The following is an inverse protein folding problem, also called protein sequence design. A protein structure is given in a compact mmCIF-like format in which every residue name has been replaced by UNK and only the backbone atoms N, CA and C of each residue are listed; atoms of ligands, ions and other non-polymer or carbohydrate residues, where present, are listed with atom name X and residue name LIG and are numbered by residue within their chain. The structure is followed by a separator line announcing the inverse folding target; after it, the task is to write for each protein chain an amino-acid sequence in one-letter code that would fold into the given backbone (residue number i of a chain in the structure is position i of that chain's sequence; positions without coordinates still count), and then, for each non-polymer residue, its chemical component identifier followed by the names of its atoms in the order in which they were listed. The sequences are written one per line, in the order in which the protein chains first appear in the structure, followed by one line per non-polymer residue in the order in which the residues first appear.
data_IF_333840361419
#
_entry.id   IF_333840361419
#
_cell.length_a   1.000
_cell.length_b   1.000
_cell.length_c   1.000
_cell.angle_alpha   90.00
_cell.angle_beta   90.00
_cell.angle_gamma   90.00
#
_symmetry.space_group_name_H-M   'P 1'
#
loop_
_entity.id
_entity.type
_entity.pdbx_description
1 polymer ?
#
# COMPACT_ATOMS: atom_id res chain seq x y z
N UNK A 1 -10.17 4.48 20.42
CA UNK A 1 -10.22 2.60 20.24
C UNK A 1 -10.61 2.59 19.11
N UNK A 2 -10.36 1.66 18.33
CA UNK A 2 -10.55 1.31 16.93
C UNK A 2 -12.06 0.06 17.23
N UNK A 3 -13.27 0.76 16.55
CA UNK A 3 -14.16 -0.28 16.68
C UNK A 3 -13.84 -1.04 15.15
N UNK A 4 -14.08 -2.68 15.21
CA UNK A 4 -14.42 -3.11 13.94
C UNK A 4 -16.14 -3.11 13.78
N UNK A 5 -16.12 -2.88 12.73
CA UNK A 5 -17.43 -3.30 11.68
C UNK A 5 -17.54 -4.41 10.73
N UNK A 6 -17.44 -5.25 10.84
CA UNK A 6 -17.64 -6.47 9.48
C UNK A 6 -17.45 -7.62 9.81
N UNK A 7 -17.21 -8.29 8.88
CA UNK A 7 -17.47 -9.82 8.89
C UNK A 7 -16.28 -10.79 9.19
N UNK A 8 -15.87 -12.03 9.87
CA UNK A 8 -14.71 -12.66 10.13
C UNK A 8 -13.50 -12.18 9.92
N UNK A 9 -12.66 -11.78 10.09
CA UNK A 9 -11.42 -12.02 9.02
C UNK A 9 -10.55 -12.81 9.40
N UNK A 10 -11.08 -14.32 10.34
CA UNK A 10 -9.73 -15.05 10.49
C UNK A 10 -9.74 -15.74 9.33
N UNK A 11 -8.25 -16.42 8.87
CA UNK A 11 -7.59 -17.05 8.05
C UNK A 11 -7.90 -16.24 6.82
N UNK A 12 -8.45 -15.43 6.78
CA UNK A 12 -7.93 -14.17 5.21
C UNK A 12 -6.81 -13.33 5.62
N UNK A 13 -5.97 -12.99 4.39
CA UNK A 13 -5.12 -11.89 4.03
C UNK A 13 -6.48 -10.59 3.84
N UNK A 14 -5.62 -9.52 4.61
CA UNK A 14 -5.83 -8.29 4.99
C UNK A 14 -5.59 -7.10 4.53
N UNK A 15 -5.54 -6.23 3.65
CA UNK A 15 -5.33 -4.54 3.10
C UNK A 15 -5.27 -4.05 4.06
N UNK A 16 -4.54 -3.37 4.87
CA UNK A 16 -5.08 -2.03 5.45
C UNK A 16 -4.48 -0.72 4.50
N UNK A 17 -5.41 0.20 4.13
CA UNK A 17 -5.62 1.05 3.10
C UNK A 17 -5.81 2.51 3.88
N UNK A 18 -4.13 3.35 3.86
CA UNK A 18 -4.65 4.46 4.01
C UNK A 18 -3.79 5.87 3.14
N UNK A 19 -4.31 6.92 3.87
CA UNK A 19 -3.52 8.03 2.68
C UNK A 19 -2.03 8.15 3.39
N UNK A 20 -1.82 8.44 4.73
CA UNK A 20 -0.60 8.63 5.02
C UNK A 20 0.47 7.52 6.24
N UNK A 21 1.24 7.56 6.13
CA UNK A 21 2.25 6.76 7.25
C UNK A 21 3.00 7.96 7.64
N UNK A 22 2.55 8.00 9.19
CA UNK A 22 3.52 9.36 9.61
C UNK A 22 4.04 8.47 11.06
N UNK A 23 3.82 8.28 11.57
CA UNK A 23 4.43 7.30 12.90
C UNK A 23 4.31 5.54 12.53
N UNK A 24 3.85 5.56 12.10
CA UNK A 24 2.93 3.97 11.72
C UNK A 24 1.57 3.65 13.29
N UNK A 25 1.80 4.23 14.08
CA UNK A 25 1.36 3.35 15.67
C UNK A 25 0.19 2.92 15.31
N UNK A 26 -1.03 4.23 14.32
CA UNK A 26 -2.30 3.37 14.68
C UNK A 26 -2.36 2.13 13.42
N UNK A 27 -1.60 2.18 12.25
CA UNK A 27 -1.44 0.96 11.51
C UNK A 27 -1.29 -0.08 12.27
N UNK A 28 -0.19 0.08 13.11
CA UNK A 28 0.68 -1.09 13.74
C UNK A 28 -0.47 -1.89 14.76
N UNK A 29 -1.35 -0.85 15.32
CA UNK A 29 -1.93 -1.18 16.58
C UNK A 29 -3.43 -1.97 15.65
N UNK A 30 -4.19 -0.98 14.12
CA UNK A 30 -4.85 -1.70 13.68
C UNK A 30 -4.13 -3.66 13.52
N UNK A 31 -3.02 -3.59 12.66
CA UNK A 31 -2.18 -4.63 12.37
C UNK A 31 -2.18 -5.61 13.74
N UNK A 32 -2.11 -5.35 15.09
CA UNK A 32 -2.09 -6.51 16.11
C UNK A 32 -3.38 -6.92 15.90
N UNK A 33 -4.63 -5.83 16.21
CA UNK A 33 -6.18 -6.33 16.22
C UNK A 33 -6.37 -7.14 15.34
N UNK A 34 -5.85 -7.07 13.91
CA UNK A 34 -6.46 -8.28 12.81
C UNK A 34 -5.57 -9.50 13.03
N UNK A 35 -4.27 -9.44 13.94
CA UNK A 35 -4.02 -10.76 13.79
C UNK A 35 -4.50 -11.12 15.30
N UNK A 36 -4.60 -10.29 16.36
CA UNK A 36 -5.64 -10.73 17.22
C UNK A 36 -7.25 -11.52 16.66
N UNK A 37 -7.29 -11.03 15.98
CA UNK A 37 -8.51 -11.82 15.52
C UNK A 37 -8.34 -13.01 14.31
N UNK A 38 -6.98 -13.73 14.46
CA UNK A 38 -6.58 -14.52 13.70
C UNK A 38 -6.45 -14.45 11.71
N UNK A 39 -6.35 -12.62 11.24
CA UNK A 39 -5.69 -13.00 10.06
C UNK A 39 -4.23 -13.68 9.76
N UNK A 40 -4.42 -14.25 8.75
CA UNK A 40 -3.56 -14.78 7.81
C UNK A 40 -2.53 -13.87 7.76
N UNK A 41 -2.25 -12.93 6.83
CA UNK A 41 -1.60 -11.83 6.11
C UNK A 41 -2.02 -10.77 6.71
N UNK A 42 -0.93 -9.61 6.79
CA UNK A 42 -1.65 -8.51 6.70
C UNK A 42 -0.52 -7.30 6.34
N UNK A 43 -1.29 -6.66 5.01
CA UNK A 43 -0.65 -5.72 3.69
C UNK A 43 -0.88 -4.17 4.35
N UNK A 44 -0.23 -3.32 4.50
CA UNK A 44 -0.27 -2.13 4.67
C UNK A 44 0.14 -1.43 3.50
N UNK A 45 -0.91 -0.39 2.89
CA UNK A 45 -0.93 0.32 1.75
C UNK A 45 -1.21 1.64 2.19
N UNK A 46 -0.20 2.29 1.78
CA UNK A 46 -0.23 4.04 2.04
C UNK A 46 0.17 4.77 0.68
N UNK A 47 -0.73 6.08 0.41
CA UNK A 47 0.06 7.02 -0.33
C UNK A 47 1.34 7.56 0.21
N UNK A 48 1.35 8.34 0.89
CA UNK A 48 2.64 8.58 1.78
C UNK A 48 3.44 8.27 2.21
N UNK A 49 4.50 7.38 2.44
CA UNK A 49 5.18 6.44 3.28
C UNK A 49 6.13 8.41 3.95
N UNK A 50 5.62 8.48 5.46
CA UNK A 50 7.23 9.82 6.03
C UNK A 50 7.75 8.67 6.75
N UNK A 51 7.45 7.55 7.50
CA UNK A 51 8.24 6.85 8.69
C UNK A 51 8.70 8.15 9.70
N UNK A 52 8.13 9.39 10.48
CA UNK A 52 8.80 10.07 10.74
C UNK A 52 9.69 9.36 12.68
N UNK A 53 9.02 8.50 13.01
CA UNK A 53 9.95 7.45 14.11
C UNK A 53 10.75 6.58 13.64
N UNK A 54 11.12 6.72 12.77
CA UNK A 54 11.91 5.67 11.87
C UNK A 54 10.87 4.18 11.46
N UNK A 55 12.45 3.22 11.14
CA UNK A 55 11.48 1.73 10.38
C UNK A 55 11.61 0.76 12.00
N UNK A 56 12.15 1.12 12.52
CA UNK A 56 12.55 0.21 14.07
C UNK A 56 11.27 -0.69 14.59
N UNK A 57 9.93 0.26 14.57
CA UNK A 57 8.65 -0.42 14.90
C UNK A 57 8.22 -1.37 13.65
N UNK A 58 8.55 -1.16 12.80
CA UNK A 58 8.13 -1.86 11.18
C UNK A 58 9.16 -3.36 11.23
N UNK A 59 10.33 -3.05 11.11
CA UNK A 59 11.00 -3.96 11.25
C UNK A 59 10.81 -5.04 12.82
N UNK A 60 10.68 -4.75 13.75
CA UNK A 60 10.22 -5.37 14.80
C UNK A 60 9.06 -6.12 14.53
N UNK A 61 7.89 -5.67 13.99
CA UNK A 61 6.38 -6.12 13.78
C UNK A 61 6.63 -7.12 12.13
N UNK A 62 7.71 -6.83 11.16
CA UNK A 62 7.82 -7.89 10.01
C UNK A 62 8.34 -9.15 10.65
N UNK A 63 9.40 -8.68 11.52
CA UNK A 63 9.85 -10.06 12.24
C UNK A 63 9.29 -10.67 13.26
N UNK A 64 8.56 -10.22 13.88
CA UNK A 64 7.20 -11.23 14.40
C UNK A 64 6.08 -11.36 14.31
N UNK A 65 5.74 -11.10 12.50
CA UNK A 65 4.49 -11.82 11.73
C UNK A 65 3.74 -11.04 12.27
N UNK A 66 3.84 -9.88 12.41
CA UNK A 66 2.25 -8.95 12.61
C UNK A 66 2.09 -8.45 11.45
N UNK A 67 3.22 -7.95 10.54
CA UNK A 67 2.84 -7.34 8.79
C UNK A 67 3.63 -8.35 8.17
N UNK A 68 3.28 -8.42 6.74
CA UNK A 68 4.03 -8.96 6.32
C UNK A 68 4.71 -8.00 5.07
N UNK A 69 3.61 -6.91 4.35
CA UNK A 69 4.54 -5.80 3.64
C UNK A 69 3.55 -4.87 4.03
N UNK A 70 5.03 -3.83 3.64
CA UNK A 70 4.33 -2.53 3.58
C UNK A 70 4.63 -1.46 2.15
N UNK A 71 3.26 -1.03 1.72
CA UNK A 71 3.44 -0.44 0.24
C UNK A 71 3.45 1.10 0.57
N UNK A 72 4.49 1.65 -0.04
CA UNK A 72 4.15 2.89 -0.23
C UNK A 72 4.26 3.52 -1.55
N UNK A 73 3.93 4.72 -2.36
CA UNK A 73 4.16 5.47 -3.19
C UNK A 73 5.81 6.19 -3.19
N UNK A 74 6.09 6.57 -4.72
CA UNK A 74 7.39 7.21 -4.33
C UNK A 74 7.12 8.88 -4.43
N UNK A 75 6.24 9.46 -4.28
CA UNK A 75 5.99 10.69 -4.13
C UNK A 75 6.11 11.43 -2.82
N UNK A 76 6.87 11.09 -2.25
CA UNK A 76 7.98 11.71 -1.22
C UNK A 76 9.08 10.95 -1.08
N UNK A 77 9.98 11.60 -1.01
CA UNK A 77 11.44 11.02 -0.49
C UNK A 77 11.31 9.68 -0.08
N UNK A 78 12.15 8.36 -0.43
CA UNK A 78 12.19 7.56 -0.03
C UNK A 78 14.03 7.19 0.45
N UNK A 79 13.96 6.77 1.85
CA UNK A 79 15.28 6.57 1.86
C UNK A 79 16.00 5.59 1.65
N UNK A 80 17.34 5.34 1.32
CA UNK A 80 17.66 3.99 1.05
C UNK A 80 17.52 3.40 1.85
N UNK A 81 17.73 3.30 2.95
CA UNK A 81 17.36 2.40 4.25
C UNK A 81 15.87 1.62 4.37
N UNK A 82 15.17 2.40 3.90
CA UNK A 82 13.53 2.11 3.86
C UNK A 82 13.73 0.99 2.48
N UNK A 83 14.23 1.00 1.66
CA UNK A 83 14.06 0.93 0.02
C UNK A 83 14.81 -0.69 0.10
N UNK A 84 16.16 -0.98 1.08
CA UNK A 84 16.42 -2.28 1.60
C UNK A 84 15.75 -3.41 2.38
N UNK A 85 14.36 -2.72 3.00
CA UNK A 85 13.80 -3.70 3.98
C UNK A 85 13.13 -4.56 2.66
N UNK A 86 13.02 -5.93 3.41
CA UNK A 86 12.42 -7.12 3.07
C UNK A 86 10.94 -6.77 2.67
N UNK A 87 10.54 -6.17 3.43
CA UNK A 87 8.97 -6.05 3.63
C UNK A 87 8.29 -4.92 2.74
N UNK A 88 9.06 -4.02 2.39
CA UNK A 88 8.84 -2.48 1.31
C UNK A 88 8.42 -2.50 -0.15
N UNK A 89 7.44 -2.35 -0.32
CA UNK A 89 7.39 -2.33 -2.10
C UNK A 89 7.18 -1.05 -2.02
N UNK A 90 7.97 -0.51 -3.43
CA UNK A 90 8.02 0.90 -3.91
C UNK A 90 6.87 0.71 -4.94
N UNK A 91 5.39 1.58 -5.03
CA UNK A 91 5.17 1.59 -5.79
C UNK A 91 5.07 2.87 -6.15
N UNK A 92 5.55 2.43 -8.02
CA UNK A 92 6.39 3.94 -8.79
C UNK A 92 5.02 4.95 -9.33
N UNK A 93 5.14 5.97 -9.14
CA UNK A 93 4.02 6.47 -9.69
C UNK A 93 4.58 7.78 -10.63
N UNK A 94 5.87 7.37 -11.02
CA UNK A 94 6.50 8.88 -12.36
C UNK A 94 5.91 8.61 -13.54
N UNK A 95 5.62 7.55 -13.91
CA UNK A 95 4.87 6.97 -15.34
C UNK A 95 3.04 7.76 -15.08
N UNK A 96 2.42 7.70 -13.67
CA UNK A 96 1.69 8.48 -14.06
C UNK A 96 1.61 10.05 -13.68
N UNK A 97 2.27 10.30 -13.20
CA UNK A 97 2.95 11.96 -12.98
C UNK A 97 2.83 12.42 -14.40
N UNK A 98 4.07 11.57 -14.76
CA UNK A 98 4.38 12.09 -16.48
C UNK A 98 3.06 12.42 -17.06
N UNK A 99 1.69 11.29 -16.96
CA UNK A 99 0.74 11.32 -17.87
C UNK A 99 0.58 12.53 -17.35
N UNK A 100 -0.06 13.37 -16.52
CA UNK A 100 -0.82 14.03 -15.70
C UNK A 100 -0.43 15.23 -16.25
N UNK A 101 1.37 15.81 -15.80
CA UNK A 101 2.06 16.62 -16.80
C UNK A 101 1.90 16.87 -18.45
N UNK A 102 1.48 15.87 -19.17
CA UNK A 102 1.50 15.73 -20.42
C UNK A 102 -0.22 16.26 -20.65
N UNK A 103 -0.91 15.53 -20.31
CA UNK A 103 -2.42 16.16 -20.37
C UNK A 103 -2.65 17.59 -20.01
N UNK A 104 -1.41 18.25 -19.01
CA UNK A 104 -2.01 19.86 -18.97
C UNK A 104 -1.22 20.24 -19.77
N UNK A 105 -0.25 20.04 -20.42
CA UNK A 105 0.32 20.50 -21.09
C UNK A 105 -0.21 20.60 -22.75
N UNK A 106 -1.17 20.33 -22.95
CA UNK A 106 -1.79 20.06 -23.87
C UNK A 106 -3.37 20.68 -24.12
N UNK A 107 -3.65 21.13 -22.92
CA UNK A 107 -5.13 21.27 -21.91
C UNK A 107 -6.16 20.09 -22.28
N UNK A 108 -5.60 18.76 -22.05
CA UNK A 108 -6.27 17.50 -21.99
C UNK A 108 -7.21 17.06 -21.33
N UNK A 109 -8.15 16.37 -21.27
CA UNK A 109 -8.86 16.03 -20.03
C UNK A 109 -8.24 14.91 -19.01
N UNK A 110 -7.92 14.92 -18.22
CA UNK A 110 -7.57 14.01 -16.86
C UNK A 110 -8.56 13.28 -16.12
N UNK A 111 -9.86 12.94 -16.97
CA UNK A 111 -10.93 12.09 -17.23
C UNK A 111 -10.73 10.45 -17.21
N UNK A 112 -10.16 10.58 -18.14
CA UNK A 112 -10.18 8.86 -18.53
C UNK A 112 -8.44 8.30 -17.46
N UNK A 113 -7.56 9.24 -17.33
CA UNK A 113 -6.06 9.37 -16.34
C UNK A 113 -6.84 8.81 -14.95
N UNK A 114 -7.80 9.53 -14.53
CA UNK A 114 -8.07 9.53 -13.03
C UNK A 114 -9.05 8.24 -12.83
N UNK A 115 -9.62 8.10 -13.71
CA UNK A 115 -10.49 6.75 -13.82
C UNK A 115 -10.18 5.76 -13.98
N UNK A 116 -9.25 4.81 -12.69
CA UNK A 116 -8.52 3.46 -12.13
C UNK A 116 -9.30 2.23 -12.84
N UNK A 117 -10.71 2.55 -13.13
CA UNK A 117 -11.43 1.24 -13.11
C UNK A 117 -11.33 0.55 -14.51
N UNK A 118 -11.20 0.64 -15.32
CA UNK A 118 -10.53 -0.05 -16.67
C UNK A 118 -9.65 -0.49 -16.69
N UNK A 119 -8.21 0.17 -16.07
CA UNK A 119 -7.10 -0.45 -15.68
C UNK A 119 -7.16 -1.04 -14.63
N UNK A 120 -7.77 -1.69 -13.26
CA UNK A 120 -7.63 -2.36 -12.60
C UNK A 120 -8.67 -3.52 -13.35
N UNK A 121 -9.37 -3.49 -14.10
CA UNK A 121 -10.11 -4.38 -15.08
C UNK A 121 -9.07 -5.59 -15.68
N UNK A 122 -8.82 -4.92 -16.56
CA UNK A 122 -7.62 -4.88 -17.41
C UNK A 122 -6.78 -6.22 -16.78
N UNK A 123 -5.97 -5.66 -15.46
CA UNK A 123 -4.85 -6.38 -14.52
C UNK A 123 -5.49 -7.68 -14.39
N UNK A 124 -6.62 -7.64 -13.69
CA UNK A 124 -7.61 -8.47 -13.19
C UNK A 124 -7.82 -9.80 -14.25
N UNK A 125 -8.09 -8.65 -15.16
CA UNK A 125 -8.34 -10.34 -16.37
C UNK A 125 -7.27 -11.05 -16.68
N UNK A 126 -5.66 -9.77 -17.12
CA UNK A 126 -4.81 -10.70 -17.32
C UNK A 126 -4.31 -11.77 -16.20
N UNK A 127 -4.17 -11.15 -14.63
CA UNK A 127 -4.01 -12.41 -13.64
C UNK A 127 -4.90 -13.22 -13.63
N UNK A 128 -6.03 -13.09 -14.11
CA UNK A 128 -6.85 -14.85 -14.38
C UNK A 128 -6.56 -15.67 -15.18
N UNK A 129 -5.81 -15.12 -16.33
CA UNK A 129 -5.40 -16.09 -17.62
C UNK A 129 -3.82 -16.35 -16.95
N UNK A 130 -3.71 -15.96 -16.32
CA UNK A 130 -2.12 -16.33 -16.16
C UNK A 130 -0.94 -15.75 -16.33
N UNK A 131 -1.46 -14.62 -16.74
CA UNK A 131 0.02 -13.80 -17.60
C UNK A 131 0.67 -12.86 -16.52
N UNK A 132 1.57 -12.57 -17.26
CA UNK A 132 3.10 -11.60 -16.46
C UNK A 132 2.19 -10.17 -16.43
N UNK A 133 2.10 -9.99 -15.10
CA UNK A 133 1.75 -8.52 -14.73
C UNK A 133 3.17 -7.64 -14.33
N UNK A 134 3.13 -6.92 -15.74
CA UNK A 134 4.76 -5.63 -15.76
C UNK A 134 4.28 -4.50 -14.82
#
# INVERSE_FOLDING_TARGET
AHEFLGTSVEGKDVLIIDDMISSGDSMIDVAKELKRRKARKVFICSTFGLFTNGLRKFDEYYENGLIDRVLTTNLVYQTPELLSRPYYINVDMSKYIALIIDNLNHDASLSELLNPVGRIHRLLDKYKRGEVIE
#
